data_IF_863998655131
#
_entry.id   IF_863998655131
#
_cell.length_a   1.000
_cell.length_b   1.000
_cell.length_c   1.000
_cell.angle_alpha   90.00
_cell.angle_beta   90.00
_cell.angle_gamma   90.00
#
_symmetry.space_group_name_H-M   'P 1'
#
loop_
_entity.id
_entity.type
_entity.pdbx_description
1 polymer ?
#
# COMPACT_ATOMS: atom_id res chain seq x y z
N UNK A 1 15.48 -20.59 5.47
CA UNK A 1 14.16 -21.29 3.90
C UNK A 1 13.56 -19.77 4.31
N UNK A 2 13.73 -19.54 2.84
CA UNK A 2 12.75 -18.16 2.86
C UNK A 2 11.44 -18.36 3.13
N UNK A 3 10.75 -17.10 4.29
CA UNK A 3 10.00 -16.62 5.06
C UNK A 3 8.78 -16.19 4.47
N UNK A 4 7.81 -16.55 3.92
CA UNK A 4 6.85 -15.83 2.97
C UNK A 4 5.59 -15.37 3.92
N UNK A 5 5.46 -14.11 3.84
CA UNK A 5 5.11 -13.07 4.88
C UNK A 5 3.24 -12.90 3.83
N UNK A 6 2.10 -13.28 3.72
CA UNK A 6 0.84 -12.64 2.99
C UNK A 6 0.53 -11.39 3.34
N UNK A 7 1.00 -10.46 2.23
CA UNK A 7 0.40 -9.29 2.58
C UNK A 7 -1.11 -8.93 2.20
N UNK A 8 -1.71 -9.62 1.50
CA UNK A 8 -2.62 -9.42 1.20
C UNK A 8 -3.71 -9.55 1.93
N UNK A 9 -4.84 -8.73 1.73
CA UNK A 9 -6.22 -8.73 3.19
C UNK A 9 -7.25 -9.84 2.78
N UNK A 10 -7.58 -10.45 3.57
CA UNK A 10 -8.33 -11.73 3.47
C UNK A 10 -9.86 -10.92 3.14
N UNK A 11 -10.66 -11.26 1.75
CA UNK A 11 -11.65 -10.70 1.68
C UNK A 11 -12.40 -11.64 2.30
N UNK A 12 -13.38 -11.50 3.13
CA UNK A 12 -14.98 -12.50 3.74
C UNK A 12 -15.58 -11.64 2.64
N UNK A 13 -17.09 -13.00 2.74
CA UNK A 13 -18.21 -12.68 1.92
C UNK A 13 -18.82 -11.25 3.06
N UNK A 14 -18.68 -11.44 3.93
CA UNK A 14 -18.88 -10.24 4.51
C UNK A 14 -18.32 -8.84 4.35
N UNK A 15 -16.84 -8.72 4.63
CA UNK A 15 -16.04 -7.81 4.13
C UNK A 15 -16.39 -7.18 3.14
N UNK A 16 -16.44 -8.52 2.21
CA UNK A 16 -16.82 -7.76 0.64
C UNK A 16 -18.17 -6.84 0.34
N UNK A 17 -19.52 -7.13 1.42
CA UNK A 17 -20.93 -6.71 1.42
C UNK A 17 -20.25 -5.51 2.20
N UNK A 18 -19.83 -5.19 2.90
CA UNK A 18 -19.70 -4.30 3.72
C UNK A 18 -19.07 -3.02 2.85
N UNK A 19 -17.50 -3.68 2.33
CA UNK A 19 -17.21 -2.56 1.48
C UNK A 19 -17.85 -1.64 0.57
N UNK A 20 -18.82 -2.71 -0.13
CA UNK A 20 -19.63 -1.87 -1.28
C UNK A 20 -20.63 -1.51 -0.59
N UNK A 21 -21.20 -1.65 0.34
CA UNK A 21 -22.34 -0.98 1.17
C UNK A 21 -21.61 0.39 1.52
N UNK A 22 -19.92 0.35 2.09
CA UNK A 22 -20.11 1.86 2.83
C UNK A 22 -19.06 2.49 1.87
N UNK A 23 -18.38 2.33 0.68
CA UNK A 23 -17.91 2.73 -0.39
C UNK A 23 -18.21 2.49 -1.65
N UNK A 24 -18.55 3.88 -1.68
CA UNK A 24 -19.17 3.92 -3.68
C UNK A 24 -18.05 3.43 -4.71
N UNK A 25 -16.91 3.46 -4.40
CA UNK A 25 -15.90 3.55 -5.41
C UNK A 25 -14.72 1.74 -5.15
N UNK A 26 -15.53 1.26 -4.37
CA UNK A 26 -15.57 -0.32 -4.21
C UNK A 26 -15.95 -0.83 -5.26
N UNK A 27 -15.17 -0.91 -6.95
CA UNK A 27 -15.57 -1.79 -7.62
C UNK A 27 -14.87 -2.72 -7.61
N UNK A 28 -14.74 -3.71 -8.76
CA UNK A 28 -14.21 -4.92 -8.58
C UNK A 28 -12.80 -4.82 -8.70
N UNK A 29 -11.83 -4.06 -9.15
CA UNK A 29 -10.98 -3.52 -9.28
C UNK A 29 -10.31 -3.18 -7.93
N UNK A 30 -10.98 -1.92 -7.17
CA UNK A 30 -10.08 -1.86 -5.98
C UNK A 30 -10.79 -2.34 -4.33
N UNK A 31 -10.89 -3.86 -4.72
CA UNK A 31 -11.75 -4.93 -3.55
C UNK A 31 -10.79 -5.32 -3.01
N UNK A 32 -10.45 -5.28 -1.91
CA UNK A 32 -9.23 -5.47 -0.85
C UNK A 32 -7.68 -5.18 -1.24
N UNK A 33 -6.91 -5.88 -1.45
CA UNK A 33 -5.19 -5.26 -1.47
C UNK A 33 -5.22 -5.04 -2.63
N UNK A 34 -4.92 -4.47 -3.81
CA UNK A 34 -5.53 -3.71 -5.16
C UNK A 34 -3.86 -2.72 -5.20
N UNK A 35 -4.10 -2.87 -6.37
CA UNK A 35 -3.09 -2.34 -7.13
C UNK A 35 -3.40 -1.19 -7.79
N UNK A 36 -3.35 0.02 -7.43
CA UNK A 36 -3.75 1.23 -8.34
C UNK A 36 -2.77 1.54 -9.35
N UNK A 37 -3.46 1.20 -10.68
CA UNK A 37 -2.69 0.91 -12.22
C UNK A 37 -3.25 2.48 -13.02
N UNK A 38 -4.25 3.24 -12.01
CA UNK A 38 -5.04 4.36 -12.90
C UNK A 38 -4.67 4.14 -14.30
N UNK A 39 -4.73 5.06 -14.65
CA UNK A 39 -4.66 4.79 -16.85
C UNK A 39 -3.54 3.84 -17.33
N UNK A 40 -2.74 3.63 -16.59
CA UNK A 40 -1.51 2.44 -16.93
C UNK A 40 -1.42 1.87 -16.87
N UNK A 41 -0.64 0.53 -17.40
CA UNK A 41 -0.60 -1.31 -17.54
C UNK A 41 0.20 -1.22 -16.42
N UNK A 42 0.24 -2.50 -15.70
CA UNK A 42 1.16 -3.28 -14.79
C UNK A 42 2.47 -3.45 -15.20
N UNK A 43 3.58 -2.89 -15.13
CA UNK A 43 4.97 -3.10 -15.34
C UNK A 43 5.46 -4.69 -14.99
N UNK A 44 5.37 -5.95 -16.12
CA UNK A 44 5.81 -7.02 -15.31
C UNK A 44 7.15 -7.01 -14.67
N UNK A 45 7.73 -6.11 -14.77
CA UNK A 45 9.22 -5.85 -14.04
C UNK A 45 8.87 -5.98 -12.36
N UNK A 46 7.96 -4.91 -12.15
CA UNK A 46 7.01 -4.77 -10.97
C UNK A 46 6.64 -6.13 -10.01
N UNK A 47 6.82 -7.36 -10.90
CA UNK A 47 6.19 -8.56 -10.05
C UNK A 47 7.45 -8.78 -8.94
N UNK A 48 8.60 -8.83 -9.36
CA UNK A 48 9.71 -8.27 -7.95
C UNK A 48 10.55 -7.29 -7.83
N UNK A 49 9.94 -7.06 -6.38
CA UNK A 49 10.84 -5.50 -6.44
C UNK A 49 11.79 -6.01 -4.67
N UNK A 50 13.22 -5.46 -4.28
CA UNK A 50 13.80 -4.97 -3.42
C UNK A 50 12.52 -3.94 -2.55
N UNK A 51 12.37 -4.33 -1.27
CA UNK A 51 11.44 -3.73 -0.61
C UNK A 51 11.97 -3.25 0.71
N UNK A 52 11.28 -2.12 1.39
CA UNK A 52 11.58 -1.75 2.54
C UNK A 52 10.35 -1.38 3.19
N UNK A 53 9.62 -1.83 4.52
CA UNK A 53 8.64 -1.30 5.35
C UNK A 53 9.36 -0.26 6.45
N UNK A 54 8.25 0.60 6.27
CA UNK A 54 8.30 1.74 7.88
C UNK A 54 7.07 1.75 8.92
N UNK A 55 7.52 1.42 9.94
CA UNK A 55 6.86 1.52 11.14
C UNK A 55 6.48 3.17 11.53
N UNK A 56 5.41 3.74 11.04
CA UNK A 56 4.92 4.97 11.26
C UNK A 56 3.82 4.88 12.62
N UNK A 57 3.39 3.32 12.82
CA UNK A 57 1.52 3.66 13.09
C UNK A 57 1.95 4.43 14.92
N UNK A 58 3.02 4.69 15.34
CA UNK A 58 3.37 6.10 16.32
C UNK A 58 2.72 7.37 15.93
N UNK A 59 2.29 7.74 14.79
CA UNK A 59 2.02 8.95 13.89
C UNK A 59 0.69 9.31 13.90
N UNK A 60 -0.23 9.85 14.70
CA UNK A 60 -1.59 10.30 14.84
C UNK A 60 -1.37 11.52 14.96
N UNK A 61 -3.37 11.81 14.39
CA UNK A 61 -3.60 13.19 14.33
C UNK A 61 -3.27 14.41 13.65
N UNK A 62 -1.88 13.96 12.77
CA UNK A 62 -1.38 14.58 11.33
C UNK A 62 -1.20 13.39 10.25
N UNK A 63 -0.60 14.01 9.25
CA UNK A 63 0.06 13.72 8.37
C UNK A 63 1.48 12.58 8.27
N UNK A 64 1.69 11.90 8.03
CA UNK A 64 3.04 10.96 8.03
C UNK A 64 3.97 11.78 6.87
N UNK A 65 5.06 12.31 7.74
CA UNK A 65 5.84 13.11 6.63
C UNK A 65 7.27 12.76 6.76
N UNK A 66 8.16 13.76 5.74
CA UNK A 66 9.90 13.24 5.90
C UNK A 66 10.62 12.94 6.92
N UNK A 67 9.96 13.61 8.07
CA UNK A 67 11.11 13.08 9.60
C UNK A 67 10.26 12.06 9.95
N UNK A 68 8.91 11.05 9.99
CA UNK A 68 8.55 10.08 11.03
C UNK A 68 9.63 8.78 9.64
N UNK A 69 10.32 9.05 8.48
CA UNK A 69 10.89 7.71 8.00
C UNK A 69 12.33 8.07 7.73
N UNK A 70 13.17 6.85 7.71
CA UNK A 70 14.40 7.60 7.40
C UNK A 70 15.05 6.78 5.96
N UNK A 71 14.54 7.97 4.68
CA UNK A 71 14.53 7.60 3.54
C UNK A 71 16.63 7.42 2.95
N UNK A 72 17.41 7.70 3.63
CA UNK A 72 18.66 7.48 3.22
C UNK A 72 18.63 5.81 3.10
N UNK A 73 17.53 4.71 3.32
CA UNK A 73 18.46 3.51 3.15
C UNK A 73 17.21 3.01 1.60
N UNK A 74 16.38 3.99 1.40
CA UNK A 74 15.93 3.97 -0.31
C UNK A 74 16.39 4.10 -1.26
N UNK A 75 16.62 3.16 -1.98
CA UNK A 75 16.89 3.36 -3.51
C UNK A 75 16.19 3.68 -4.48
N UNK A 76 16.32 3.73 -5.83
CA UNK A 76 15.81 3.70 -6.52
C UNK A 76 14.86 2.32 -7.10
N UNK A 77 13.75 2.27 -7.77
CA UNK A 77 12.83 0.97 -7.96
C UNK A 77 11.78 0.02 -6.59
N UNK A 78 12.77 0.39 -5.74
CA UNK A 78 12.27 -0.08 -4.45
C UNK A 78 10.64 0.05 -4.44
N UNK A 79 10.29 -1.05 -3.13
CA UNK A 79 8.69 -1.32 -2.94
C UNK A 79 8.56 -0.23 -1.54
N UNK A 80 8.15 0.72 -1.01
CA UNK A 80 8.10 1.54 0.35
C UNK A 80 6.95 0.59 0.53
N UNK A 81 7.00 0.41 2.03
CA UNK A 81 5.67 -0.14 2.70
C UNK A 81 5.57 0.73 3.68
N UNK A 82 4.49 1.18 4.27
CA UNK A 82 4.05 1.68 5.38
C UNK A 82 3.18 1.03 6.18
N UNK A 83 3.31 0.66 7.21
CA UNK A 83 2.71 0.29 8.56
C UNK A 83 2.37 1.43 9.31
N UNK A 84 1.05 1.56 9.06
CA UNK A 84 0.17 2.82 10.30
C UNK A 84 -0.39 2.35 11.21
N UNK A 85 -0.58 0.83 11.26
CA UNK A 85 -1.76 -0.12 11.99
C UNK A 85 -2.84 -0.13 12.07
N UNK A 86 -3.28 0.28 10.73
CA UNK A 86 -4.73 0.84 10.99
C UNK A 86 -5.51 -0.17 10.46
N UNK A 87 -5.18 -1.27 9.38
CA UNK A 87 -5.75 -2.16 9.24
C UNK A 87 -5.89 -3.44 10.59
N UNK A 88 -4.90 -3.21 11.48
CA UNK A 88 -5.39 -4.18 12.65
C UNK A 88 -6.01 -3.59 13.53
N UNK A 89 -6.51 -2.31 13.77
CA UNK A 89 -7.05 -1.62 14.72
C UNK A 89 -8.57 -1.78 14.17
N UNK A 90 -9.07 -1.44 12.72
CA UNK A 90 -9.93 -1.19 12.61
C UNK A 90 -10.49 -2.14 10.65
N UNK A 91 -11.56 -2.77 11.48
CA UNK A 91 -12.30 -3.93 10.04
C UNK A 91 -12.30 -3.60 9.01
N UNK A 92 -11.19 -3.82 7.62
CA UNK A 92 -11.79 -3.77 6.77
C UNK A 92 -13.27 -3.80 6.24
N UNK A 93 -13.34 -3.24 5.62
CA UNK A 93 -15.07 -2.80 4.75
C UNK A 93 -15.78 -1.74 5.23
N UNK A 94 -15.37 -1.39 6.62
CA UNK A 94 -16.09 -0.60 7.18
C UNK A 94 -16.05 1.03 7.24
N UNK A 95 -17.21 1.45 7.37
CA UNK A 95 -17.28 3.19 7.03
C UNK A 95 -15.96 3.68 7.66
N UNK A 96 -15.85 3.79 8.89
CA UNK A 96 -14.50 3.98 9.75
C UNK A 96 -13.21 3.79 8.80
N UNK A 97 -12.87 2.36 7.99
CA UNK A 97 -12.04 2.05 7.34
C UNK A 97 -11.55 2.94 6.32
N UNK A 98 -12.63 3.20 5.25
CA UNK A 98 -12.46 3.81 4.10
C UNK A 98 -12.55 5.84 4.52
N UNK A 99 -13.06 6.20 5.61
CA UNK A 99 -13.16 7.79 5.67
C UNK A 99 -12.29 8.02 7.03
N UNK A 100 -11.54 7.70 7.85
CA UNK A 100 -10.60 7.73 8.87
C UNK A 100 -9.14 7.38 9.08
N UNK A 101 -8.37 6.71 7.78
CA UNK A 101 -7.22 6.28 7.89
C UNK A 101 -6.51 7.34 8.04
N UNK A 102 -4.53 7.60 8.60
CA UNK A 102 -4.12 8.03 8.30
C UNK A 102 -3.27 8.13 6.52
N UNK A 103 -2.95 9.70 6.48
CA UNK A 103 -2.28 9.83 5.09
C UNK A 103 -1.28 10.36 5.41
N UNK A 104 0.12 9.87 4.15
CA UNK A 104 1.02 10.59 4.26
C UNK A 104 1.16 11.92 3.59
N UNK A 105 2.17 12.97 4.14
CA UNK A 105 2.16 14.38 3.69
C UNK A 105 2.24 14.43 2.37
N UNK A 106 2.18 15.38 1.72
CA UNK A 106 2.38 15.70 -0.15
C UNK A 106 4.21 15.36 -0.06
N UNK A 107 4.60 15.95 1.00
CA UNK A 107 6.67 16.47 1.20
C UNK A 107 6.69 15.15 1.13
N UNK A 108 6.54 13.96 1.96
CA UNK A 108 6.98 12.68 2.07
C UNK A 108 6.37 11.47 0.56
N UNK A 109 5.29 11.86 0.13
CA UNK A 109 4.97 11.18 -1.40
C UNK A 109 6.10 12.22 -2.53
N UNK A 110 6.01 13.25 -2.53
CA UNK A 110 7.30 13.76 -3.68
C UNK A 110 9.05 13.72 -2.91
N UNK A 111 9.20 13.21 -1.74
CA UNK A 111 10.63 12.10 -1.51
C UNK A 111 11.03 11.39 -1.81
N UNK A 112 9.61 10.60 -1.88
CA UNK A 112 9.65 8.68 -2.37
C UNK A 112 9.63 9.07 -4.20
N UNK A 113 9.39 9.56 -4.59
CA UNK A 113 8.95 10.24 -6.03
C UNK A 113 10.11 10.49 -6.76
N UNK A 114 10.96 11.11 -5.75
CA UNK A 114 12.59 12.01 -6.22
C UNK A 114 13.24 10.85 -6.05
N UNK A 115 13.20 9.33 -4.94
CA UNK A 115 13.79 8.12 -4.83
C UNK A 115 13.84 7.70 -6.00
N UNK A 116 12.10 8.00 -6.68
CA UNK A 116 12.04 6.86 -7.60
C UNK A 116 11.48 5.24 -7.63
N UNK A 117 11.02 5.48 -6.35
CA UNK A 117 10.36 4.07 -5.74
C UNK A 117 9.59 3.10 -6.75
N UNK A 118 9.22 2.37 -7.06
CA UNK A 118 8.34 1.90 -7.81
C UNK A 118 6.91 1.79 -7.10
N UNK A 119 6.71 1.46 -6.14
CA UNK A 119 5.53 1.12 -5.27
C UNK A 119 5.10 1.83 -4.02
N UNK A 120 4.32 2.50 -3.56
CA UNK A 120 4.03 3.33 -2.06
C UNK A 120 2.98 1.87 -2.23
N UNK A 121 3.06 0.98 -0.52
CA UNK A 121 2.24 0.31 -0.19
C UNK A 121 1.88 0.58 1.18
N UNK A 122 0.70 0.59 1.44
CA UNK A 122 -0.25 1.11 2.70
C UNK A 122 -1.29 0.28 3.48
N UNK A 123 -1.01 -0.06 4.42
CA UNK A 123 -1.71 -0.95 5.65
C UNK A 123 -3.35 -0.15 5.52
N UNK A 124 -4.06 0.51 4.38
CA UNK A 124 -5.15 1.26 4.46
C UNK A 124 -5.77 1.66 3.46
N UNK A 125 -6.69 2.40 3.34
CA UNK A 125 -7.64 2.79 2.28
C UNK A 125 -7.23 3.69 1.64
N UNK A 126 -5.63 4.46 1.43
CA UNK A 126 -4.77 5.10 0.36
C UNK A 126 -3.84 5.85 1.23
N UNK A 127 -3.24 6.75 0.41
CA UNK A 127 -1.96 7.58 0.61
C UNK A 127 -2.68 8.70 1.46
N UNK A 128 -3.47 9.14 0.53
CA UNK A 128 -4.18 10.36 0.78
C UNK A 128 -6.39 9.64 0.55
N UNK A 129 -7.05 10.80 1.21
CA UNK A 129 -8.29 10.64 1.63
C UNK A 129 -9.05 11.64 0.59
N UNK A 130 -10.40 10.95 0.66
CA UNK A 130 -11.38 12.55 0.25
C UNK A 130 -11.40 12.50 -1.26
N UNK A 131 -11.32 13.97 -1.47
CA UNK A 131 -11.43 14.38 -2.84
C UNK A 131 -9.56 14.08 -3.63
N UNK A 132 -9.02 14.14 -2.57
CA UNK A 132 -7.34 14.18 -2.35
C UNK A 132 -6.69 12.69 -3.01
N UNK A 133 -7.57 11.88 -2.91
CA UNK A 133 -7.25 10.47 -2.83
C UNK A 133 -6.89 9.78 -4.28
N UNK A 134 -7.84 9.82 -5.40
CA UNK A 134 -7.90 9.38 -6.76
C UNK A 134 -6.57 10.42 -7.49
N UNK A 135 -7.39 12.18 -7.25
CA UNK A 135 -5.77 12.38 -7.72
C UNK A 135 -4.26 12.42 -7.65
N UNK A 136 -4.16 11.99 -6.04
CA UNK A 136 -2.53 11.25 -5.77
C UNK A 136 -2.15 10.24 -6.66
N UNK A 137 -3.01 9.74 -6.35
CA UNK A 137 -2.68 8.01 -6.90
C UNK A 137 -2.60 8.27 -8.43
N UNK A 138 -3.32 8.92 -9.33
CA UNK A 138 -2.99 9.29 -10.31
C UNK A 138 -1.44 9.98 -11.17
N UNK A 139 -1.19 10.96 -9.76
CA UNK A 139 -0.06 11.79 -10.37
C UNK A 139 1.03 10.98 -9.73
N UNK A 140 1.24 10.07 -8.67
CA UNK A 140 2.12 8.99 -8.71
C UNK A 140 2.52 8.33 -9.89
N UNK A 141 0.97 7.72 -10.43
CA UNK A 141 1.18 6.62 -11.92
C UNK A 141 1.61 7.90 -12.98
N UNK A 142 1.49 8.87 -13.08
CA UNK A 142 1.44 10.04 -14.15
C UNK A 142 3.52 10.03 -14.21
N UNK A 143 4.50 9.21 -13.10
CA UNK A 143 5.45 9.69 -12.86
C UNK A 143 6.25 7.72 -12.26
N UNK A 144 5.55 7.14 -12.89
CA UNK A 144 5.62 5.69 -13.02
C UNK A 144 6.03 5.10 -11.41
N UNK A 145 5.32 6.01 -10.40
CA UNK A 145 5.27 5.26 -9.27
C UNK A 145 3.89 4.72 -8.67
N UNK A 146 3.46 3.24 -8.41
CA UNK A 146 2.28 3.09 -8.28
C UNK A 146 1.95 3.01 -6.32
N UNK A 147 0.72 2.79 -6.37
CA UNK A 147 -0.13 2.44 -4.96
C UNK A 147 -0.20 1.05 -4.95
N UNK A 148 -0.42 0.38 -3.61
CA UNK A 148 -0.87 -0.39 -3.00
C UNK A 148 -1.42 -0.23 -1.64
N UNK A 149 -2.62 0.03 -2.14
CA UNK A 149 -3.71 -0.29 -0.82
C UNK A 149 -3.70 -1.85 -0.21
N UNK A 150 -4.38 -1.55 1.52
CA UNK A 150 -4.81 -2.60 1.95
C UNK A 150 -4.01 -3.66 2.58
N UNK A 151 -2.82 -3.53 2.44
CA UNK A 151 -1.89 -4.21 3.14
C UNK A 151 -2.11 -4.92 4.60
N UNK A 152 -2.01 -6.27 4.24
CA UNK A 152 -1.59 -6.84 5.97
C UNK A 152 -0.84 -7.24 6.45
N UNK A 153 -0.77 -7.51 7.78
CA UNK A 153 0.97 -8.24 7.98
C UNK A 153 1.71 -7.86 8.28
N UNK A 154 2.29 -6.06 8.20
CA UNK A 154 3.06 -5.62 7.73
C UNK A 154 3.89 -5.41 9.25
N UNK A 155 3.28 -5.57 10.75
CA UNK A 155 3.53 -6.01 12.06
C UNK A 155 4.57 -7.26 12.10
N UNK A 156 4.21 -8.40 11.29
CA UNK A 156 4.89 -9.48 11.30
C UNK A 156 6.31 -9.26 10.52
N UNK A 157 6.12 -8.45 9.12
CA UNK A 157 7.29 -8.55 8.29
C UNK A 157 8.33 -7.41 9.16
N UNK A 158 7.61 -6.48 10.14
CA UNK A 158 8.67 -5.98 10.61
C UNK A 158 9.41 -6.12 11.90
N UNK A 159 8.47 -7.29 12.28
CA UNK A 159 9.05 -7.87 13.82
C UNK A 159 9.53 -6.98 14.80
N UNK A 160 8.56 -6.09 14.81
CA UNK A 160 9.03 -4.91 16.21
C UNK A 160 9.66 -3.93 15.74
N UNK A 161 10.67 -4.05 14.83
CA UNK A 161 11.45 -2.82 13.69
C UNK A 161 10.58 -1.82 13.42
N UNK A 162 11.69 -0.58 13.59
CA UNK A 162 11.01 0.56 13.39
C UNK A 162 11.24 0.32 11.21
N UNK A 163 12.28 -0.13 11.09
CA UNK A 163 12.42 -0.56 9.28
C UNK A 163 12.49 -2.01 9.21
N UNK A 164 12.27 -2.24 8.02
CA UNK A 164 12.73 -4.34 7.65
C UNK A 164 12.94 -4.01 5.87
N UNK A 165 13.71 -4.88 5.49
CA UNK A 165 13.93 -5.01 4.20
C UNK A 165 13.29 -6.29 3.97
N UNK A 166 12.96 -6.43 2.81
CA UNK A 166 12.41 -7.70 1.83
C UNK A 166 12.01 -7.62 0.76
N UNK A 167 11.92 -9.08 -0.47
CA UNK A 167 11.74 -8.28 -1.73
C UNK A 167 10.01 -8.76 -1.51
N UNK A 168 9.57 -8.13 -2.34
CA UNK A 168 7.84 -7.89 -2.66
C UNK A 168 7.69 -8.57 -3.72
N UNK A 169 6.51 -9.26 -3.63
CA UNK A 169 5.92 -10.58 -4.52
C UNK A 169 4.94 -9.93 -4.86
N UNK A 170 4.18 -9.11 -5.77
CA UNK A 170 3.24 -8.39 -6.38
C UNK A 170 2.81 -9.07 -7.99
N UNK A 171 1.30 -9.53 -7.68
CA UNK A 171 0.53 -10.57 -8.80
C UNK A 171 -0.85 -9.27 -9.00
N UNK A 172 -0.94 -8.80 -9.68
CA UNK A 172 -2.10 -8.08 -9.87
C UNK A 172 -2.66 -9.05 -10.61
N UNK A 173 -4.15 -9.08 -11.22
CA UNK A 173 -4.90 -9.54 -11.77
C UNK A 173 -4.82 -8.75 -13.23
N UNK A 174 -4.99 -9.51 -14.49
CA UNK A 174 -4.77 -9.04 -15.78
C UNK A 174 -5.98 -8.30 -16.25
N UNK A 175 -6.65 -7.44 -15.52
CA UNK A 175 -7.73 -6.84 -16.13
C UNK A 175 -7.58 -5.46 -17.21
N UNK A 176 -8.20 -5.27 -18.21
CA UNK A 176 -8.33 -3.85 -19.34
C UNK A 176 -9.30 -3.38 -18.18
N UNK A 177 -9.02 -2.01 -18.69
CA UNK A 177 -10.15 -0.75 -18.86
C UNK A 177 -10.44 -0.70 -16.68
N UNK A 178 -9.58 -0.88 -15.81
CA UNK A 178 -9.61 -0.69 -14.39
C UNK A 178 -8.48 0.43 -13.90
N UNK A 179 -8.99 1.09 -13.20
CA UNK A 179 -7.99 2.03 -12.53
C UNK A 179 -7.37 1.25 -11.16
N UNK A 180 -8.16 0.34 -10.75
CA UNK A 180 -7.22 -0.55 -9.69
C UNK A 180 -7.40 -1.96 -10.27
N UNK A 181 -6.79 -2.80 -10.05
CA UNK A 181 -6.15 -4.17 -9.69
C UNK A 181 -6.19 -5.20 -8.67
N UNK A 182 -7.10 -5.64 -8.34
CA UNK A 182 -6.96 -6.65 -7.50
C UNK A 182 -5.83 -7.69 -7.22
N UNK A 183 -5.56 -7.40 -6.20
CA UNK A 183 -3.46 -8.28 -6.37
C UNK A 183 -3.21 -8.78 -5.10
N UNK A 184 -2.29 -9.92 -5.25
CA UNK A 184 -1.97 -10.93 -4.05
C UNK A 184 -0.40 -10.08 -3.96
N UNK A 185 0.08 -10.02 -3.16
CA UNK A 185 1.15 -9.51 -2.31
C UNK A 185 1.87 -10.19 -1.26
N UNK A 186 3.18 -10.95 -1.84
CA UNK A 186 3.66 -11.27 -0.57
C UNK A 186 5.40 -10.99 -0.50
N UNK A 187 5.57 -10.98 1.18
CA UNK A 187 7.15 -10.67 1.35
C UNK A 187 7.73 -11.81 1.82
N UNK A 188 8.90 -11.73 0.56
CA UNK A 188 9.82 -13.15 0.91
C UNK A 188 10.76 -12.40 1.69
N UNK A 189 11.46 -12.99 3.13
CA UNK A 189 12.46 -12.59 3.95
C UNK A 189 13.10 -13.58 4.08
N UNK A 190 14.67 -13.19 4.23
CA UNK A 190 15.65 -14.07 4.74
C UNK A 190 15.53 -14.58 6.04
N UNK A 191 15.21 -15.96 6.04
CA UNK A 191 15.28 -16.85 7.25
C UNK A 191 16.38 -17.22 7.38
N UNK A 192 17.52 -16.32 7.68
CA UNK A 192 18.67 -16.86 8.10
C UNK A 192 19.34 -17.93 8.59
#
# INVERSE_FOLDING_TARGET
MDLLIDLSVKVTRQADKDAHGNEKQVSFGHLGTHFDVMDKEFPLAFTRREGIAFDVSDVEGRDIGTRDVDLAPVEAGMFAAFRTGFIERESYGTRAYFTGHPQLSDALIDALLEKGVSIIGVDCAGVRRGGEHTPKDQYCADRGVFIIENLCNLGELLGGEKTARFVARTFPVNFDGMTGLPCRVVAEVDDG
#
